data_IF_365093585822
#
_entry.id   IF_365093585822
#
_cell.length_a   1.000
_cell.length_b   1.000
_cell.length_c   1.000
_cell.angle_alpha   90.00
_cell.angle_beta   90.00
_cell.angle_gamma   90.00
#
_symmetry.space_group_name_H-M   'P 1'
#
loop_
_entity.id
_entity.type
_entity.pdbx_description
1 polymer ?
#
# COMPACT_ATOMS: atom_id res chain seq x y z
N UNK A 1 -7.42 1.92 -10.11
CA UNK A 1 -7.54 3.57 -10.21
C UNK A 1 -6.54 3.75 -10.18
N UNK A 2 -5.51 5.21 -10.41
CA UNK A 2 -4.65 5.54 -10.36
C UNK A 2 -4.37 5.39 -9.13
N UNK A 3 -2.64 5.25 -8.56
CA UNK A 3 -2.11 5.52 -7.20
C UNK A 3 -2.30 7.31 -7.05
N UNK A 4 -2.59 7.61 -6.02
CA UNK A 4 -2.25 8.64 -4.74
C UNK A 4 -1.45 8.80 -4.09
N UNK A 5 -0.85 10.10 -4.25
CA UNK A 5 0.91 10.46 -3.29
C UNK A 5 1.03 11.49 -2.92
N UNK A 6 1.25 11.17 -1.53
CA UNK A 6 1.40 12.24 -0.81
C UNK A 6 3.13 12.72 -0.34
N UNK A 7 2.91 13.84 -0.35
CA UNK A 7 4.06 14.63 0.18
C UNK A 7 3.90 14.65 1.38
N UNK A 8 4.97 15.06 2.28
CA UNK A 8 5.14 15.38 3.82
C UNK A 8 4.65 16.35 4.47
N UNK A 9 4.46 17.15 3.85
CA UNK A 9 3.51 18.55 4.24
C UNK A 9 3.35 19.25 2.91
N UNK A 10 2.44 20.26 2.68
CA UNK A 10 1.87 21.04 1.92
C UNK A 10 2.54 22.14 0.87
N UNK A 11 3.81 21.95 1.71
CA UNK A 11 5.35 22.97 1.18
C UNK A 11 5.87 21.83 0.37
N UNK A 12 6.51 20.86 0.67
CA UNK A 12 6.97 20.03 -0.07
C UNK A 12 6.83 18.87 -1.65
N UNK A 13 7.93 19.14 -2.00
CA UNK A 13 7.58 18.78 -3.33
C UNK A 13 7.97 16.95 -3.88
N UNK A 14 8.78 16.79 -2.61
CA UNK A 14 9.12 15.31 -2.60
C UNK A 14 7.75 14.40 -2.65
N UNK A 15 7.51 13.27 -2.99
CA UNK A 15 6.35 12.12 -2.65
C UNK A 15 7.67 11.48 -1.69
N UNK A 16 6.53 11.33 -0.76
CA UNK A 16 6.99 10.63 0.50
C UNK A 16 6.12 9.22 1.15
N UNK A 17 5.04 9.21 0.14
CA UNK A 17 4.16 8.07 0.31
C UNK A 17 3.06 7.99 -0.48
N UNK A 18 2.48 6.94 -0.45
CA UNK A 18 1.53 6.55 -1.70
C UNK A 18 0.47 5.81 -0.67
N UNK A 19 -0.88 5.74 -1.43
CA UNK A 19 -2.19 4.81 -1.45
C UNK A 19 -2.33 4.20 -3.17
N UNK A 20 -2.20 2.93 -3.17
CA UNK A 20 -2.92 2.06 -4.39
C UNK A 20 -3.80 0.98 -4.22
N UNK A 21 -4.97 0.79 -5.15
CA UNK A 21 -6.01 0.13 -4.86
C UNK A 21 -5.86 -1.45 -6.14
N UNK A 22 -5.57 -1.75 -5.87
CA UNK A 22 -5.68 -3.00 -7.10
C UNK A 22 -7.14 -4.49 -6.64
N UNK A 23 -7.86 -4.40 -7.67
CA UNK A 23 -9.10 -5.12 -7.83
C UNK A 23 -8.89 -6.35 -8.29
N UNK A 24 -8.52 -7.57 -8.01
CA UNK A 24 -8.64 -9.07 -8.17
C UNK A 24 -9.92 -9.45 -8.47
N UNK A 25 -10.48 -11.03 -8.95
CA UNK A 25 -11.68 -11.23 -9.27
C UNK A 25 -11.88 -11.84 -7.84
N UNK A 26 -10.84 -11.97 -7.31
CA UNK A 26 -11.66 -12.08 -5.80
C UNK A 26 -10.80 -11.91 -4.42
N UNK A 27 -10.11 -10.53 -4.47
CA UNK A 27 -9.79 -9.80 -3.58
C UNK A 27 -9.69 -8.32 -3.91
N UNK A 28 -9.88 -7.86 -3.22
CA UNK A 28 -9.79 -6.02 -3.08
C UNK A 28 -8.24 -6.03 -2.33
N UNK A 29 -6.95 -5.30 -3.08
CA UNK A 29 -5.99 -5.09 -2.29
C UNK A 29 -6.05 -3.43 -2.04
N UNK A 30 -5.54 -2.83 -0.84
CA UNK A 30 -4.97 -2.17 -0.33
C UNK A 30 -3.90 -1.77 -0.20
N UNK A 31 -2.92 -0.85 -1.28
CA UNK A 31 -1.55 -0.78 -0.67
C UNK A 31 -1.28 0.81 -0.68
N UNK A 32 -0.55 0.66 0.65
CA UNK A 32 0.12 2.02 1.76
C UNK A 32 1.78 1.62 1.19
N UNK A 33 2.15 2.66 0.60
CA UNK A 33 3.94 2.99 0.67
C UNK A 33 4.01 3.75 1.63
N UNK A 34 5.27 4.07 2.19
CA UNK A 34 5.40 5.11 3.02
C UNK A 34 7.67 5.08 2.93
N UNK A 35 7.97 6.47 3.10
CA UNK A 35 9.65 6.28 3.33
C UNK A 35 9.67 6.28 4.84
N UNK A 36 10.16 5.81 5.00
CA UNK A 36 10.30 5.43 6.65
C UNK A 36 12.11 5.25 7.15
N UNK A 37 12.93 5.53 8.08
CA UNK A 37 14.21 5.44 8.47
C UNK A 37 14.86 5.06 7.15
N UNK A 38 14.96 5.43 6.00
CA UNK A 38 15.55 5.09 4.75
C UNK A 38 15.41 4.16 3.74
N UNK A 39 14.49 3.19 4.32
CA UNK A 39 13.30 2.23 3.65
C UNK A 39 12.37 2.67 3.52
N UNK A 40 11.75 1.87 2.22
CA UNK A 40 9.98 1.76 1.49
C UNK A 40 9.67 0.93 2.30
N UNK A 41 8.51 1.26 3.15
CA UNK A 41 7.39 0.46 4.12
C UNK A 41 6.46 0.09 3.09
N UNK A 42 6.02 -1.04 2.55
CA UNK A 42 4.72 -1.59 1.73
C UNK A 42 4.08 -1.84 2.68
N UNK A 43 2.76 -1.62 2.97
CA UNK A 43 1.62 -2.57 3.93
C UNK A 43 0.16 -2.73 3.06
N UNK A 44 0.33 -3.85 2.46
CA UNK A 44 -0.97 -4.36 2.03
C UNK A 44 -1.89 -4.93 2.87
N UNK A 45 -3.34 -4.35 2.65
CA UNK A 45 -4.67 -4.94 3.32
C UNK A 45 -5.84 -5.46 1.80
N UNK A 46 -5.80 -7.47 2.31
CA UNK A 46 -6.23 -7.98 1.51
C UNK A 46 -7.52 -8.64 2.19
N UNK A 47 -8.52 -8.01 1.40
CA UNK A 47 -9.86 -8.63 1.63
C UNK A 47 -10.33 -9.35 0.58
N UNK A 48 -10.78 -10.51 1.08
CA UNK A 48 -11.65 -11.43 -0.04
C UNK A 48 -12.60 -11.22 -0.28
N UNK A 49 -13.75 -10.90 -1.54
CA UNK A 49 -14.68 -10.45 -2.22
C UNK A 49 -15.59 -11.83 -2.99
N UNK A 50 -14.85 -13.12 -2.65
CA UNK A 50 -15.37 -14.33 -3.75
C UNK A 50 -16.58 -15.11 -3.13
N UNK A 51 -16.50 -15.05 -1.37
CA UNK A 51 -17.24 -15.54 -0.60
C UNK A 51 -16.79 -17.09 -0.53
N UNK A 52 -15.49 -17.44 -0.25
CA UNK A 52 -14.66 -18.39 0.16
C UNK A 52 -14.38 -18.88 1.34
N UNK A 53 -14.83 -17.54 2.05
CA UNK A 53 -15.02 -17.76 3.62
C UNK A 53 -13.28 -17.50 4.48
N UNK A 54 -12.30 -17.38 3.10
CA UNK A 54 -11.13 -16.77 3.95
C UNK A 54 -11.13 -15.75 4.80
N UNK A 55 -9.87 -15.84 5.67
CA UNK A 55 -10.07 -14.49 6.65
C UNK A 55 -8.99 -12.78 5.80
N UNK A 56 -9.31 -12.05 6.20
CA UNK A 56 -8.63 -10.70 5.62
C UNK A 56 -7.38 -10.77 6.12
N UNK A 57 -6.34 -10.38 5.79
CA UNK A 57 -5.05 -10.51 6.14
C UNK A 57 -4.17 -9.09 5.44
N UNK A 58 -3.36 -8.54 6.17
CA UNK A 58 -2.44 -7.87 5.70
C UNK A 58 -0.71 -8.50 6.04
N UNK A 59 -0.29 -7.55 4.76
CA UNK A 59 1.64 -7.98 4.72
C UNK A 59 2.06 -6.50 5.30
N UNK A 60 3.05 -6.41 5.59
CA UNK A 60 4.00 -5.02 5.84
C UNK A 60 5.70 -5.93 5.34
N UNK A 61 5.75 -5.54 4.40
CA UNK A 61 7.36 -5.27 3.60
C UNK A 61 8.59 -4.47 4.11
N UNK A 62 9.82 -4.93 4.05
CA UNK A 62 10.95 -3.31 4.09
C UNK A 62 11.40 -3.34 3.33
N UNK A 63 11.52 -2.51 1.93
CA UNK A 63 12.75 -2.18 1.06
C UNK A 63 13.66 -1.34 1.55
N UNK A 64 14.86 -2.53 1.60
CA UNK A 64 16.35 -1.23 1.47
C UNK A 64 16.84 -1.32 -0.12
N UNK A 65 17.35 0.16 -0.15
CA UNK A 65 18.19 0.02 -1.11
C UNK A 65 19.19 -1.15 -0.61
N UNK A 66 19.91 -2.04 -2.36
CA UNK A 66 21.06 -2.98 -1.99
C UNK A 66 22.33 -2.00 -1.74
#
# INVERSE_FOLDING_TARGET
VPAMVFADNVCSTPAVAFTAQYKFNFLDALIVGRLEFGALIIETFNHFTDGSGRADYNTVEFMSKK
#
